data_IF_502590716936
#
_entry.id   IF_502590716936
#
_cell.length_a   1.000
_cell.length_b   1.000
_cell.length_c   1.000
_cell.angle_alpha   90.00
_cell.angle_beta   90.00
_cell.angle_gamma   90.00
#
_symmetry.space_group_name_H-M   'P 1'
#
loop_
_entity.id
_entity.type
_entity.pdbx_description
1 polymer ?
#
# COMPACT_ATOMS: atom_id res chain seq x y z
N UNK A 1 10.69 -18.42 11.04
CA UNK A 1 9.06 -18.52 11.31
C UNK A 1 8.59 -18.10 9.13
N UNK A 2 7.42 -18.91 9.48
CA UNK A 2 6.74 -18.84 8.14
C UNK A 2 6.55 -17.64 7.48
N UNK A 3 6.31 -16.95 6.69
CA UNK A 3 5.60 -15.38 6.14
C UNK A 3 4.81 -15.93 5.19
N UNK A 4 3.78 -15.22 5.62
CA UNK A 4 2.38 -15.14 4.53
C UNK A 4 2.25 -13.77 3.89
N UNK A 5 1.74 -13.75 2.58
CA UNK A 5 1.81 -12.25 2.28
C UNK A 5 0.03 -12.47 1.69
N UNK A 6 -0.84 -11.75 1.96
CA UNK A 6 -2.26 -11.64 1.78
C UNK A 6 -2.46 -10.36 0.52
N UNK A 7 -2.13 -10.79 -0.68
CA UNK A 7 -2.12 -9.94 -2.23
C UNK A 7 -3.56 -9.26 -2.26
N UNK A 8 -4.02 -8.29 -1.82
CA UNK A 8 -4.91 -7.42 -2.92
C UNK A 8 -4.93 -7.52 -4.07
N UNK A 9 -5.40 -7.61 -4.93
CA UNK A 9 -5.41 -7.15 -6.36
C UNK A 9 -6.63 -6.30 -6.28
N UNK A 10 -6.13 -5.12 -6.99
CA UNK A 10 -6.95 -4.18 -7.61
C UNK A 10 -7.33 -4.09 -9.11
N UNK A 11 -7.42 -5.24 -9.89
CA UNK A 11 -7.16 -5.25 -11.33
C UNK A 11 -6.23 -4.55 -12.16
N UNK A 12 -5.28 -4.69 -11.15
CA UNK A 12 -4.22 -3.78 -12.14
C UNK A 12 -3.00 -5.03 -13.04
N UNK A 13 -2.48 -4.22 -14.32
CA UNK A 13 -2.06 -5.01 -15.07
C UNK A 13 -0.36 -5.64 -14.74
N UNK A 14 -0.24 -5.10 -13.55
CA UNK A 14 1.62 -5.21 -13.03
C UNK A 14 1.51 -6.47 -11.78
N UNK A 15 -0.11 -6.32 -11.62
CA UNK A 15 -0.51 -7.87 -10.30
C UNK A 15 0.90 -8.87 -10.44
N UNK A 16 0.93 -9.56 -11.42
CA UNK A 16 1.83 -10.35 -11.56
C UNK A 16 3.17 -10.46 -11.55
N UNK A 17 3.45 -9.18 -12.23
CA UNK A 17 4.85 -8.90 -11.42
C UNK A 17 5.17 -8.94 -10.19
N UNK A 18 4.61 -8.26 -9.55
CA UNK A 18 4.35 -7.92 -8.07
C UNK A 18 4.75 -9.02 -7.38
N UNK A 19 3.41 -9.89 -7.61
CA UNK A 19 3.60 -11.63 -6.77
C UNK A 19 4.82 -12.27 -7.09
N UNK A 20 5.30 -12.08 -8.62
CA UNK A 20 6.39 -12.79 -8.62
C UNK A 20 7.84 -12.67 -7.55
N UNK A 21 7.87 -11.61 -7.75
CA UNK A 21 8.65 -11.00 -6.83
C UNK A 21 8.41 -11.18 -5.36
N UNK A 22 7.31 -10.97 -4.39
CA UNK A 22 6.69 -11.42 -3.46
C UNK A 22 6.71 -12.53 -3.60
N UNK A 23 6.68 -13.66 -4.32
CA UNK A 23 6.97 -15.26 -4.23
C UNK A 23 9.08 -15.55 -4.00
N UNK A 24 9.40 -14.59 -4.18
CA UNK A 24 10.99 -14.91 -3.65
C UNK A 24 11.34 -13.93 -2.26
N UNK A 25 10.15 -13.22 -2.11
CA UNK A 25 10.80 -13.01 -0.87
C UNK A 25 9.95 -13.73 0.22
N UNK A 26 9.02 -14.02 0.33
CA UNK A 26 7.75 -15.17 0.85
C UNK A 26 7.53 -16.29 0.47
N UNK A 27 7.47 -17.19 1.77
CA UNK A 27 6.90 -18.66 1.70
C UNK A 27 5.43 -19.01 1.34
N UNK A 28 4.68 -18.25 1.20
CA UNK A 28 3.40 -18.07 0.77
C UNK A 28 2.89 -16.67 0.41
N UNK A 29 2.12 -16.75 -1.02
CA UNK A 29 1.69 -15.53 -1.61
C UNK A 29 0.32 -15.90 -1.79
N UNK A 30 -0.30 -15.30 -1.24
CA UNK A 30 -2.49 -15.83 -1.89
C UNK A 30 -2.89 -14.27 -2.42
N UNK A 31 -3.11 -14.65 -3.43
CA UNK A 31 -3.96 -13.54 -4.02
C UNK A 31 -5.12 -13.36 -4.30
N UNK A 32 -6.40 -12.13 -3.86
CA UNK A 32 -7.50 -11.91 -3.99
C UNK A 32 -7.61 -10.76 -4.69
N UNK A 33 -8.73 -10.76 -5.48
CA UNK A 33 -9.18 -9.22 -5.72
C UNK A 33 -9.65 -8.76 -5.05
N UNK A 34 -9.72 -7.18 -5.38
CA UNK A 34 -10.87 -6.17 -4.04
C UNK A 34 -12.33 -6.34 -4.12
N UNK A 35 -12.72 -7.47 -4.97
CA UNK A 35 -13.88 -7.19 -4.64
C UNK A 35 -14.64 -8.80 -3.91
N UNK A 36 -13.67 -9.48 -3.49
CA UNK A 36 -13.56 -10.24 -2.48
C UNK A 36 -13.99 -10.21 -1.18
N UNK A 37 -15.15 -11.19 -0.61
CA UNK A 37 -15.64 -11.06 0.46
C UNK A 37 -14.81 -10.22 1.55
N UNK A 38 -14.97 -9.31 2.35
CA UNK A 38 -14.32 -8.91 3.41
C UNK A 38 -14.10 -10.12 4.61
N UNK A 39 -14.83 -10.52 5.58
CA UNK A 39 -14.66 -11.30 6.44
C UNK A 39 -14.45 -12.83 5.73
N UNK A 40 -14.03 -13.13 4.65
CA UNK A 40 -12.54 -13.85 3.89
C UNK A 40 -11.83 -13.83 3.84
N UNK A 41 -11.49 -12.28 3.86
CA UNK A 41 -10.27 -12.19 3.80
C UNK A 41 -9.42 -12.28 5.56
N UNK A 42 -10.44 -11.44 5.91
CA UNK A 42 -10.20 -11.21 7.47
C UNK A 42 -10.06 -12.83 8.39
N UNK A 43 -10.83 -14.15 7.67
CA UNK A 43 -10.63 -15.04 8.18
C UNK A 43 -9.62 -15.83 7.74
N UNK A 44 -9.35 -15.35 6.50
CA UNK A 44 -7.74 -16.14 6.38
C UNK A 44 -6.74 -15.77 6.93
N UNK A 45 -6.46 -14.33 7.41
CA UNK A 45 -5.94 -13.73 7.84
C UNK A 45 -5.24 -14.11 9.05
N UNK A 46 -6.46 -14.72 9.80
CA UNK A 46 -7.06 -14.85 11.10
C UNK A 46 -6.40 -16.33 11.38
N UNK A 47 -6.42 -16.96 10.72
CA UNK A 47 -5.80 -18.58 10.15
C UNK A 47 -4.52 -18.89 10.15
N UNK A 48 -3.91 -17.91 9.15
CA UNK A 48 -2.80 -18.05 9.14
C UNK A 48 -1.19 -17.69 10.36
N UNK A 49 -2.36 -16.11 11.23
CA UNK A 49 -1.35 -15.85 11.92
C UNK A 49 -2.13 -16.99 13.20
N UNK A 50 -3.11 -17.98 13.45
CA UNK A 50 -3.28 -18.50 14.36
C UNK A 50 -2.17 -20.01 14.11
N UNK A 51 -1.77 -20.30 12.84
CA UNK A 51 -0.71 -20.95 12.28
C UNK A 51 0.74 -20.84 12.91
N UNK A 52 0.94 -19.57 13.63
CA UNK A 52 2.22 -18.82 13.66
C UNK A 52 3.22 -18.15 12.56
N UNK A 53 2.10 -18.15 11.82
CA UNK A 53 3.27 -17.34 10.44
C UNK A 53 2.78 -15.98 10.79
N UNK A 54 3.63 -15.16 10.05
CA UNK A 54 4.08 -13.49 10.09
C UNK A 54 2.66 -13.64 9.00
N UNK A 55 1.86 -12.35 9.09
CA UNK A 55 0.85 -12.09 8.34
C UNK A 55 1.17 -10.67 7.37
N UNK A 56 1.07 -10.34 6.33
CA UNK A 56 1.24 -9.23 6.14
C UNK A 56 0.05 -9.04 4.77
N UNK A 57 -0.53 -7.78 5.08
CA UNK A 57 -1.59 -7.71 3.47
C UNK A 57 -0.69 -6.77 3.19
N UNK A 58 -0.48 -6.76 1.70
CA UNK A 58 -0.32 -6.15 0.07
C UNK A 58 -1.18 -5.49 -0.55
N UNK A 59 -1.58 -4.16 -0.61
CA UNK A 59 -2.63 -3.72 -1.57
C UNK A 59 -2.31 -3.10 -2.87
N UNK A 60 -2.50 -3.64 -4.40
CA UNK A 60 -1.83 -3.34 -5.36
C UNK A 60 -2.09 -2.09 -6.03
N UNK A 61 -1.41 -1.63 -6.73
CA UNK A 61 -1.89 -0.63 -7.74
C UNK A 61 -3.18 -1.09 -8.08
N UNK A 62 -4.01 -0.03 -9.24
CA UNK A 62 -4.89 -0.13 -9.41
C UNK A 62 -5.28 1.33 -10.35
N UNK A 63 -6.56 1.09 -11.18
CA UNK A 63 -7.05 2.19 -12.21
C UNK A 63 -8.11 3.04 -10.62
N UNK A 64 -8.74 3.88 -11.40
CA UNK A 64 -9.88 4.62 -10.60
C UNK A 64 -9.29 5.60 -9.14
N UNK A 65 -10.04 5.40 -8.50
CA UNK A 65 -9.99 5.83 -6.79
C UNK A 65 -10.43 4.75 -5.95
N UNK A 66 -9.71 5.48 -4.87
CA UNK A 66 -9.70 4.20 -3.79
C UNK A 66 -11.20 3.60 -3.45
N UNK A 67 -12.37 5.23 -3.69
CA UNK A 67 -13.64 4.83 -3.32
C UNK A 67 -14.61 3.96 -4.53
N UNK A 68 -13.73 3.74 -5.11
CA UNK A 68 -14.23 3.39 -6.32
C UNK A 68 -13.66 1.88 -6.95
N UNK A 69 -12.90 1.28 -5.81
CA UNK A 69 -12.11 0.15 -5.83
C UNK A 69 -13.06 -1.03 -5.22
N UNK A 70 -14.46 -1.49 -5.28
CA UNK A 70 -14.74 -2.67 -4.96
C UNK A 70 -14.67 -2.21 -3.08
N UNK A 71 -14.45 -3.25 -2.55
CA UNK A 71 -14.25 -3.73 -1.25
C UNK A 71 -12.79 -3.38 -0.32
N UNK A 72 -11.89 -2.73 -1.39
CA UNK A 72 -10.37 -2.48 -0.94
C UNK A 72 -10.57 -1.69 0.18
N UNK A 73 -11.62 -0.43 0.60
CA UNK A 73 -11.78 0.38 1.68
C UNK A 73 -12.12 -0.51 2.90
N UNK A 74 -13.22 -1.20 2.92
CA UNK A 74 -13.43 -2.37 3.99
C UNK A 74 -12.92 -2.98 4.44
N UNK A 75 -11.91 -3.53 3.39
CA UNK A 75 -10.93 -4.73 3.49
C UNK A 75 -9.80 -3.84 4.50
N UNK A 76 -9.10 -2.60 4.23
CA UNK A 76 -8.40 -1.59 5.08
C UNK A 76 -9.00 -1.66 6.52
N UNK A 77 -10.23 -1.31 6.71
CA UNK A 77 -10.67 -1.14 7.89
C UNK A 77 -10.92 -1.89 8.90
N UNK A 78 -11.19 -3.06 8.25
CA UNK A 78 -12.06 -4.42 8.92
C UNK A 78 -9.97 -5.18 9.54
N UNK A 79 -9.03 -4.72 8.82
CA UNK A 79 -7.65 -5.40 9.32
C UNK A 79 -7.13 -4.34 10.21
N UNK A 80 -7.23 -2.93 9.56
CA UNK A 80 -6.63 -2.29 10.29
C UNK A 80 -5.52 -2.04 12.06
N UNK A 81 -4.83 -2.53 12.47
CA UNK A 81 -3.89 -2.25 13.29
C UNK A 81 -4.03 -3.89 14.28
N UNK A 82 -4.55 -4.69 13.08
CA UNK A 82 -4.68 -6.11 13.37
C UNK A 82 -3.62 -7.10 13.09
N UNK A 83 -3.01 -6.65 11.49
CA UNK A 83 -1.89 -6.81 10.59
C UNK A 83 -0.99 -5.45 10.09
N UNK A 84 0.09 -5.60 10.27
CA UNK A 84 0.75 -4.43 9.17
C UNK A 84 0.35 -4.77 7.41
N UNK A 85 0.11 -4.12 6.99
CA UNK A 85 -0.16 -3.29 5.40
C UNK A 85 0.60 -2.78 4.65
N UNK A 86 0.82 -2.86 3.71
CA UNK A 86 1.67 -2.37 2.33
C UNK A 86 0.80 -1.72 1.07
N UNK A 87 1.18 -0.70 0.87
CA UNK A 87 0.04 -0.66 -0.36
C UNK A 87 0.98 0.29 -1.12
N UNK A 88 0.57 0.00 -2.22
CA UNK A 88 1.09 0.89 -3.47
C UNK A 88 0.19 1.22 -4.20
N UNK A 89 0.69 2.54 -5.01
CA UNK A 89 -0.16 3.32 -5.69
C UNK A 89 -1.35 3.89 -5.14
N UNK A 90 -2.74 2.77 -5.88
CA UNK A 90 -3.92 3.27 -5.62
C UNK A 90 -4.41 2.27 -4.25
N UNK A 91 -3.05 1.58 -3.48
CA UNK A 91 -3.47 0.70 -1.89
C UNK A 91 -2.40 1.37 -1.33
N UNK A 92 -1.74 2.91 -1.85
CA UNK A 92 -0.97 3.70 -0.69
C UNK A 92 -2.35 4.79 -1.01
N UNK A 93 -2.96 5.50 -1.38
CA UNK A 93 -3.87 6.06 -1.57
C UNK A 93 -5.22 6.10 -0.66
N UNK A 94 -5.64 4.29 -0.51
CA UNK A 94 -6.87 3.90 0.02
C UNK A 94 -6.02 3.99 1.84
N UNK A 95 -5.05 3.51 1.78
CA UNK A 95 -4.32 3.45 3.26
C UNK A 95 -4.33 4.97 4.07
N UNK A 96 -4.21 6.13 3.03
CA UNK A 96 -4.10 7.73 3.18
C UNK A 96 -4.94 7.83 3.30
N UNK A 97 -6.60 7.70 2.88
CA UNK A 97 -7.51 8.18 2.91
C UNK A 97 -8.27 7.46 4.43
N UNK A 98 -8.09 5.99 4.47
CA UNK A 98 -8.48 5.27 5.66
C UNK A 98 -7.72 6.04 7.16
N UNK A 99 -6.34 6.49 6.92
CA UNK A 99 -6.03 6.84 8.00
C UNK A 99 -6.39 8.50 8.34
N UNK A 100 -7.28 9.10 7.65
CA UNK A 100 -7.91 10.62 7.97
C UNK A 100 -7.42 11.43 6.71
N UNK A 101 -6.57 10.68 5.58
CA UNK A 101 -6.19 11.91 5.09
C UNK A 101 -7.14 12.10 4.25
N UNK A 102 -7.29 13.01 2.67
CA UNK A 102 -7.89 12.74 1.40
C UNK A 102 -7.00 12.79 0.43
N UNK A 103 -8.06 12.22 -0.46
CA UNK A 103 -7.04 12.05 -1.81
C UNK A 103 -7.87 13.05 -3.15
N UNK A 104 -7.07 13.45 -3.45
CA UNK A 104 -7.47 14.55 -5.05
C UNK A 104 -6.58 14.19 -6.05
N UNK A 105 -6.72 14.94 -6.88
CA UNK A 105 -6.16 15.00 -8.20
C UNK A 105 -4.77 15.86 -7.56
N UNK A 106 -3.63 15.15 -8.48
CA UNK A 106 -2.29 16.19 -8.58
C UNK A 106 -2.25 17.34 -9.56
N UNK A 107 -1.58 18.48 -9.01
CA UNK A 107 -1.50 19.30 -10.09
C UNK A 107 -0.75 19.02 -11.43
N UNK A 108 -0.20 18.57 -11.12
CA UNK A 108 0.49 17.50 -12.36
C UNK A 108 0.38 15.94 -12.93
N UNK A 109 -0.67 15.56 -13.67
CA UNK A 109 -0.63 14.48 -14.50
C UNK A 109 0.76 13.92 -14.83
N UNK A 110 1.31 12.83 -14.29
CA UNK A 110 2.73 12.08 -14.60
C UNK A 110 2.51 10.74 -15.02
N UNK A 111 2.19 9.78 -16.26
CA UNK A 111 2.68 9.56 -16.91
C UNK A 111 3.78 7.94 -17.26
N UNK A 112 4.33 7.35 -16.99
CA UNK A 112 6.18 6.58 -17.40
C UNK A 112 6.84 7.74 -17.26
N UNK A 113 6.75 8.98 -16.20
CA UNK A 113 8.11 9.91 -16.19
C UNK A 113 8.69 9.26 -14.78
N UNK A 114 10.04 9.52 -15.33
CA UNK A 114 11.02 9.14 -13.78
C UNK A 114 11.10 10.88 -13.20
N UNK A 115 10.91 10.54 -12.14
CA UNK A 115 10.86 11.39 -11.23
C UNK A 115 12.11 11.77 -9.08
N UNK A 116 12.89 12.41 -9.27
CA UNK A 116 13.86 12.67 -8.09
C UNK A 116 12.81 13.12 -6.92
N UNK A 117 12.72 11.74 -6.12
CA UNK A 117 12.09 12.12 -5.24
C UNK A 117 12.95 12.36 -3.77
N UNK A 118 12.62 12.93 -2.74
CA UNK A 118 13.48 13.39 -1.24
C UNK A 118 12.75 12.31 -0.01
N UNK A 119 13.23 11.46 0.52
CA UNK A 119 12.79 10.65 1.40
C UNK A 119 13.60 10.90 3.02
N UNK A 120 13.13 10.32 4.01
CA UNK A 120 13.93 10.13 5.00
C UNK A 120 15.08 9.69 5.44
N UNK A 121 15.39 8.20 4.86
CA UNK A 121 16.30 7.54 5.13
C UNK A 121 15.78 6.34 5.88
N UNK A 122 14.43 6.07 6.32
CA UNK A 122 13.89 5.37 7.47
C UNK A 122 12.87 4.01 6.29
N UNK A 123 12.84 2.97 7.14
CA UNK A 123 12.16 1.87 7.06
C UNK A 123 12.14 1.59 5.71
N UNK A 124 11.77 1.20 4.63
CA UNK A 124 12.02 1.13 3.44
C UNK A 124 13.24 1.85 2.24
N UNK A 125 13.16 3.13 2.86
CA UNK A 125 14.01 3.97 2.26
C UNK A 125 15.96 3.75 2.87
N UNK A 126 15.86 3.13 3.93
CA UNK A 126 16.57 2.83 4.31
C UNK A 126 18.11 2.21 3.56
N UNK A 127 19.14 2.64 3.50
CA UNK A 127 20.49 3.40 2.08
C UNK A 127 20.11 3.27 1.27
N UNK A 128 19.42 3.49 1.14
CA UNK A 128 19.04 4.26 -0.78
C UNK A 128 19.37 5.51 -0.32
N UNK A 129 20.01 5.69 -2.08
CA UNK A 129 20.60 7.35 -2.51
C UNK A 129 19.17 7.93 -2.73
N UNK A 130 19.48 9.29 -2.04
CA UNK A 130 18.50 10.29 -1.78
C UNK A 130 19.29 11.77 -1.92
N UNK A 131 18.80 12.46 -3.26
CA UNK A 131 17.08 11.86 -3.86
C UNK A 131 16.95 11.23 -4.43
N UNK A 132 16.09 10.01 -4.46
CA UNK A 132 15.56 8.60 -4.99
C UNK A 132 14.81 8.80 -6.56
N UNK A 133 15.59 8.18 -7.73
CA UNK A 133 15.17 8.18 -9.04
C UNK A 133 13.65 6.83 -9.11
N UNK A 134 12.48 7.33 -8.91
CA UNK A 134 11.30 6.40 -9.22
C UNK A 134 10.34 6.92 -10.69
N UNK A 135 9.86 5.97 -10.88
CA UNK A 135 9.09 5.70 -12.26
C UNK A 135 7.34 6.02 -11.42
N UNK A 136 6.90 7.34 -11.92
CA UNK A 136 5.68 7.63 -11.83
C UNK A 136 4.68 7.64 -12.94
N UNK A 137 3.08 6.87 -12.33
CA UNK A 137 2.21 6.79 -13.03
C UNK A 137 0.58 6.98 -12.41
N UNK A 138 0.84 8.20 -11.58
CA UNK A 138 -0.39 8.10 -10.68
C UNK A 138 -0.86 9.97 -10.96
N UNK A 139 -2.33 9.71 -11.00
CA UNK A 139 -2.58 11.47 -10.98
C UNK A 139 -3.53 11.95 -9.64
N UNK A 140 -3.61 10.81 -9.20
CA UNK A 140 -4.56 10.70 -7.59
C UNK A 140 -2.69 11.33 -6.54
N UNK A 141 -3.18 11.89 -5.37
CA UNK A 141 -2.44 12.09 -4.69
C UNK A 141 -2.84 12.42 -3.18
N UNK A 142 -2.49 12.20 -1.92
CA UNK A 142 -2.65 11.84 -0.64
C UNK A 142 -2.59 13.34 0.09
N UNK A 143 -3.39 13.84 0.79
CA UNK A 143 -3.05 15.17 1.34
C UNK A 143 -3.98 15.45 2.51
N UNK A 144 -3.90 16.62 3.51
CA UNK A 144 -4.13 16.42 4.62
C UNK A 144 -3.98 15.40 5.54
N UNK A 145 -2.97 14.97 5.41
CA UNK A 145 -2.61 13.74 6.35
C UNK A 145 -2.93 14.35 8.05
N UNK A 146 -3.58 13.26 9.03
CA UNK A 146 -3.39 13.49 10.35
C UNK A 146 -2.03 13.65 11.21
N UNK A 147 -1.35 14.35 11.73
CA UNK A 147 -0.25 14.31 12.50
C UNK A 147 0.55 13.34 12.93
N UNK A 148 -0.34 12.01 13.60
CA UNK A 148 0.04 10.95 13.29
C UNK A 148 0.64 9.74 12.35
N UNK A 149 0.34 10.86 11.35
CA UNK A 149 0.87 10.12 10.32
C UNK A 149 2.13 10.53 9.51
N UNK A 150 3.23 9.92 9.70
CA UNK A 150 4.57 10.22 8.90
C UNK A 150 4.60 10.10 7.36
N UNK A 151 5.00 11.40 6.66
CA UNK A 151 5.49 10.95 5.60
C UNK A 151 6.75 10.94 5.72
N UNK A 152 7.24 9.78 4.64
CA UNK A 152 8.30 9.23 4.43
C UNK A 152 9.00 9.95 3.34
N UNK A 153 8.35 10.24 2.40
CA UNK A 153 8.92 10.87 0.87
C UNK A 153 8.21 11.77 0.60
N UNK A 154 8.88 13.02 -0.56
CA UNK A 154 8.17 13.97 -0.84
C UNK A 154 8.66 14.05 -2.70
N UNK A 155 7.64 14.26 -3.03
CA UNK A 155 7.90 15.01 -4.49
C UNK A 155 7.42 16.26 -4.90
N UNK A 156 7.65 17.51 -5.29
CA UNK A 156 7.03 18.90 -5.02
C UNK A 156 5.83 19.12 -3.90
N UNK A 157 6.32 18.87 -2.77
CA UNK A 157 5.62 18.96 -1.92
C UNK A 157 4.33 17.69 -1.76
N UNK A 158 4.20 17.12 -2.65
CA UNK A 158 3.38 15.65 -2.50
C UNK A 158 3.56 14.70 -1.59
N UNK A 159 2.92 14.05 -1.10
CA UNK A 159 3.07 12.62 -0.01
C UNK A 159 3.98 11.85 -1.35
N UNK A 160 5.00 10.97 -1.45
CA UNK A 160 4.80 9.98 -1.96
C UNK A 160 4.98 8.63 -1.12
N UNK A 161 5.33 8.37 -0.12
CA UNK A 161 5.28 7.70 0.84
C UNK A 161 4.58 8.27 2.57
N UNK A 162 3.77 7.27 3.14
CA UNK A 162 3.52 7.73 4.47
C UNK A 162 3.77 6.19 5.07
N UNK A 163 3.62 6.66 6.53
CA UNK A 163 4.01 5.05 7.62
C UNK A 163 2.87 6.05 8.78
N UNK A 164 2.17 5.18 9.38
CA UNK A 164 1.50 4.37 10.40
C UNK A 164 2.02 4.07 11.57
N UNK A 165 2.64 4.36 12.43
CA UNK A 165 3.77 3.52 13.68
C UNK A 165 2.62 2.86 14.52
N UNK A 166 1.54 3.60 14.34
CA UNK A 166 0.10 2.96 15.28
C UNK A 166 -0.66 1.78 15.21
N UNK A 167 -0.51 1.64 13.74
CA UNK A 167 -1.54 0.77 12.81
C UNK A 167 -0.37 -0.60 12.21
N UNK A 168 1.06 0.08 12.27
CA UNK A 168 1.85 -0.91 11.34
C UNK A 168 1.52 -0.69 9.83
N UNK A 169 1.38 0.18 9.28
CA UNK A 169 1.38 0.75 8.30
C UNK A 169 2.01 1.07 7.32
N UNK A 170 2.40 1.40 5.88
CA UNK A 170 3.26 1.29 5.29
C UNK A 170 2.48 1.81 3.62
N UNK A 171 2.67 2.88 2.92
CA UNK A 171 2.46 3.51 1.62
C UNK A 171 3.12 4.03 0.99
#
# INVERSE_FOLDING_TARGET
MKNTIIFIDNFDSFTYNLVDELKVLSNTVLVYRNDTDVELISKIAKEHKELGEKVLIMLSPGPSSPNDANNLIPIIKDNLGKYPMLGICLGHQALGQVLGGKVEHASVIVHGKSSMIEHKGQLCFKDLPNPLKVARYHSLVVTNLPSDVEVLSTFDNMCMSLYSKKYNVLG
#
